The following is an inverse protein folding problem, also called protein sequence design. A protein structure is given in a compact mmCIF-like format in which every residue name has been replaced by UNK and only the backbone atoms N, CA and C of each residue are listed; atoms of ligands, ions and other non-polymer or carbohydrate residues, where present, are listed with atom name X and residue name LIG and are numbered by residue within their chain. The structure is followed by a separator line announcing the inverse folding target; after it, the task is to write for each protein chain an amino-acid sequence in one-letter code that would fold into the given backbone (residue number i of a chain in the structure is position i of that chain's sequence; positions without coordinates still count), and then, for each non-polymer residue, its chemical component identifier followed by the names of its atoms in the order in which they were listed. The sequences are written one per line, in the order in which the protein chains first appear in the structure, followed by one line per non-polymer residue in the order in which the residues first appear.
data_IF_307626854183
#
_entry.id   IF_307626854183
#
_cell.length_a   1.000
_cell.length_b   1.000
_cell.length_c   1.000
_cell.angle_alpha   90.00
_cell.angle_beta   90.00
_cell.angle_gamma   90.00
#
_symmetry.space_group_name_H-M   'P 1'
#
loop_
_entity.id
_entity.type
_entity.pdbx_description
1 polymer ?
#
# COMPACT_ATOMS: atom_id res chain seq x y z
N UNK A 1 -12.41 -10.30 -43.92
CA UNK A 1 -11.81 -8.63 -44.49
C UNK A 1 -12.78 -8.72 -45.84
N UNK A 2 -13.33 -8.24 -46.52
CA UNK A 2 -14.08 -8.45 -47.59
C UNK A 2 -13.41 -7.18 -48.44
N UNK A 3 -12.92 -7.80 -49.75
CA UNK A 3 -12.17 -7.41 -50.79
C UNK A 3 -13.37 -5.91 -51.60
N UNK A 4 -13.00 -5.08 -51.31
CA UNK A 4 -13.83 -3.96 -52.07
C UNK A 4 -13.33 -4.24 -53.87
N UNK A 5 -14.75 -5.20 -53.95
CA UNK A 5 -14.44 -5.41 -55.50
C UNK A 5 -14.47 -4.16 -56.29
N UNK A 6 -15.28 -3.14 -56.10
CA UNK A 6 -15.40 -1.78 -57.04
C UNK A 6 -13.84 -0.88 -56.98
N UNK A 7 -13.72 -0.92 -55.89
CA UNK A 7 -12.23 -0.73 -55.76
C UNK A 7 -10.82 -1.34 -56.08
N UNK A 8 -11.00 -2.54 -56.20
CA UNK A 8 -9.97 -3.20 -57.08
C UNK A 8 -10.43 -3.23 -58.14
N UNK A 9 -11.56 -3.03 -58.84
CA UNK A 9 -11.91 -3.29 -60.27
C UNK A 9 -11.15 -1.80 -61.06
N UNK A 10 -11.50 -0.87 -59.98
CA UNK A 10 -11.08 0.66 -60.36
C UNK A 10 -9.65 0.66 -60.60
N UNK A 11 -8.80 0.14 -59.50
CA UNK A 11 -7.31 -0.07 -59.66
C UNK A 11 -6.60 -0.27 -60.54
N UNK A 12 -7.33 -2.12 -60.80
CA UNK A 12 -7.04 -3.04 -62.23
C UNK A 12 -7.21 -1.96 -63.64
N UNK A 13 -8.41 -1.40 -63.86
CA UNK A 13 -8.48 -0.76 -64.85
C UNK A 13 -7.36 0.67 -64.91
N UNK A 14 -7.14 0.98 -64.33
CA UNK A 14 -6.07 2.38 -64.14
C UNK A 14 -4.71 1.64 -64.48
N UNK A 15 -4.14 0.78 -63.90
CA UNK A 15 -2.67 -0.36 -64.06
C UNK A 15 -2.96 -0.59 -65.72
N UNK A 16 -3.90 -1.20 -66.06
CA UNK A 16 -3.96 -1.81 -67.27
C UNK A 16 -4.07 -0.73 -68.42
N UNK A 17 -4.37 0.69 -68.01
CA UNK A 17 -4.49 1.69 -68.94
C UNK A 17 -2.80 3.01 -69.36
N UNK A 18 -2.67 2.68 -67.65
CA UNK A 18 -1.40 3.31 -67.61
C UNK A 18 -0.14 2.45 -68.23
N UNK A 19 -0.16 0.78 -68.25
CA UNK A 19 0.93 -0.25 -69.27
C UNK A 19 0.50 0.53 -70.73
N UNK A 20 -0.82 0.34 -71.17
CA UNK A 20 -0.70 0.68 -72.73
C UNK A 20 -0.37 2.43 -72.70
N UNK A 21 -0.26 3.47 -71.53
CA UNK A 21 -0.25 4.49 -72.54
C UNK A 21 1.28 4.62 -73.51
N UNK A 22 1.18 5.94 -73.85
CA UNK A 22 2.91 6.60 -74.68
C UNK A 22 4.18 6.32 -73.42
N UNK A 23 4.57 5.92 -73.81
CA UNK A 23 6.07 5.54 -73.52
C UNK A 23 6.16 4.98 -72.07
N UNK A 24 5.03 4.41 -71.92
CA UNK A 24 5.19 2.67 -71.56
C UNK A 24 6.03 1.98 -71.57
N UNK A 25 6.29 0.57 -70.78
CA UNK A 25 6.93 -0.12 -70.91
C UNK A 25 7.03 -0.82 -72.08
N UNK A 26 5.86 -0.79 -72.43
CA UNK A 26 5.11 -2.18 -73.56
C UNK A 26 5.22 -0.99 -75.10
N UNK A 27 4.87 0.44 -74.67
CA UNK A 27 5.20 1.20 -76.06
C UNK A 27 6.59 0.96 -76.37
N UNK A 28 7.31 1.46 -75.42
CA UNK A 28 9.08 1.08 -75.62
C UNK A 28 9.31 -0.12 -76.16
N UNK A 29 8.76 -1.39 -75.99
CA UNK A 29 9.23 -2.28 -76.17
C UNK A 29 9.07 -2.67 -77.41
N UNK A 30 7.77 -1.91 -77.76
CA UNK A 30 7.15 -2.02 -79.55
C UNK A 30 8.34 -1.68 -80.35
N UNK A 31 8.48 0.21 -79.82
CA UNK A 31 9.35 0.80 -80.92
C UNK A 31 10.43 0.25 -80.98
N UNK A 32 11.40 -0.35 -79.77
CA UNK A 32 12.48 -1.06 -79.72
C UNK A 32 12.74 -2.36 -81.08
N UNK A 33 11.47 -3.02 -80.64
CA UNK A 33 11.39 -4.51 -81.28
C UNK A 33 11.50 -3.72 -82.99
N UNK A 34 10.74 -2.74 -83.56
CA UNK A 34 10.43 -2.01 -85.13
C UNK A 34 11.60 -1.55 -85.33
N UNK A 35 12.67 -0.69 -84.36
CA UNK A 35 14.08 -0.64 -84.68
C UNK A 35 15.00 -1.97 -84.89
N UNK A 36 14.95 -2.64 -84.17
CA UNK A 36 15.79 -3.68 -84.42
C UNK A 36 15.55 -4.27 -85.78
N UNK A 37 13.98 -4.84 -86.27
CA UNK A 37 13.59 -5.68 -87.64
C UNK A 37 14.31 -4.61 -88.90
N UNK A 38 13.93 -2.79 -88.33
CA UNK A 38 14.34 -2.34 -89.78
C UNK A 38 15.54 -2.33 -89.68
N UNK A 39 16.64 -2.28 -88.69
CA UNK A 39 18.14 -2.29 -89.12
C UNK A 39 18.37 -3.83 -88.95
N UNK A 40 17.80 -5.09 -89.04
CA UNK A 40 18.27 -6.27 -89.59
C UNK A 40 17.90 -7.48 -90.70
N UNK A 41 17.18 -6.27 -91.50
CA UNK A 41 16.16 -7.04 -92.40
C UNK A 41 15.59 -8.58 -92.58
N UNK A 42 15.38 -8.68 -90.91
CA UNK A 42 14.41 -9.87 -90.97
C UNK A 42 13.43 -10.21 -91.46
N UNK A 43 13.33 -11.81 -91.96
CA UNK A 43 11.95 -11.94 -92.62
C UNK A 43 11.20 -12.60 -91.72
N UNK A 44 10.09 -12.60 -91.96
CA UNK A 44 8.43 -12.46 -91.21
C UNK A 44 8.53 -14.06 -89.87
N UNK A 45 8.92 -14.69 -90.37
CA UNK A 45 9.13 -16.12 -89.44
C UNK A 45 10.22 -15.83 -88.72
N UNK A 46 11.38 -14.94 -88.82
CA UNK A 46 12.40 -14.72 -87.66
C UNK A 46 11.35 -13.87 -86.79
N UNK A 47 10.90 -12.70 -86.95
CA UNK A 47 10.13 -11.86 -86.67
C UNK A 47 8.94 -12.66 -85.58
N UNK A 48 8.34 -13.16 -86.12
CA UNK A 48 7.40 -14.41 -85.14
C UNK A 48 7.75 -14.95 -84.11
N UNK A 49 9.24 -15.41 -84.66
CA UNK A 49 10.05 -16.58 -83.39
C UNK A 49 10.24 -15.40 -82.60
N UNK A 50 11.31 -14.11 -82.97
CA UNK A 50 11.70 -13.49 -82.01
C UNK A 50 10.40 -12.86 -80.59
N UNK A 51 9.28 -12.20 -81.60
CA UNK A 51 8.16 -11.84 -80.71
C UNK A 51 7.76 -12.74 -79.60
N UNK A 52 7.67 -14.15 -80.02
CA UNK A 52 7.20 -15.19 -79.26
C UNK A 52 8.03 -15.15 -78.08
N UNK A 53 9.15 -15.56 -78.45
CA UNK A 53 10.31 -15.71 -77.47
C UNK A 53 10.46 -14.51 -76.29
N UNK A 54 10.11 -13.41 -77.17
CA UNK A 54 10.41 -12.36 -75.78
C UNK A 54 8.73 -12.00 -74.66
N UNK A 55 8.01 -12.25 -75.37
CA UNK A 55 6.47 -12.11 -74.96
C UNK A 55 6.19 -13.38 -73.68
N UNK A 56 7.19 -14.50 -74.29
CA UNK A 56 7.00 -15.93 -73.48
C UNK A 56 8.11 -15.45 -72.08
N UNK A 57 9.11 -15.11 -72.42
CA UNK A 57 10.08 -14.75 -71.22
C UNK A 57 9.32 -13.47 -70.96
N UNK A 58 9.07 -12.57 -70.91
CA UNK A 58 8.14 -11.49 -70.12
C UNK A 58 7.52 -12.31 -69.26
N UNK A 59 6.24 -12.85 -69.92
CA UNK A 59 5.37 -13.18 -68.98
C UNK A 59 5.72 -14.33 -68.10
N UNK A 60 6.54 -15.09 -68.42
CA UNK A 60 7.22 -15.88 -67.66
C UNK A 60 7.84 -14.78 -66.06
N UNK A 61 8.54 -14.04 -66.01
CA UNK A 61 8.98 -12.70 -65.69
C UNK A 61 7.88 -12.34 -64.45
N UNK A 62 7.17 -11.76 -65.97
CA UNK A 62 5.88 -10.87 -64.53
C UNK A 62 5.35 -11.78 -64.16
N UNK A 63 4.85 -12.96 -64.19
CA UNK A 63 4.28 -14.10 -63.57
C UNK A 63 4.76 -14.50 -62.09
N UNK A 64 6.24 -14.75 -62.29
CA UNK A 64 7.53 -15.22 -61.27
C UNK A 64 7.14 -13.68 -60.03
N UNK A 65 7.36 -12.34 -60.46
CA UNK A 65 6.96 -11.16 -59.82
C UNK A 65 5.61 -11.08 -58.77
N UNK A 66 4.97 -11.15 -60.00
CA UNK A 66 3.71 -11.43 -59.14
C UNK A 66 3.39 -12.68 -58.30
N UNK A 67 4.00 -13.64 -58.13
CA UNK A 67 3.90 -14.86 -57.16
C UNK A 67 4.74 -14.42 -56.32
N UNK A 68 5.66 -13.96 -56.50
CA UNK A 68 6.58 -12.95 -55.12
C UNK A 68 5.77 -12.25 -54.06
N UNK A 69 5.33 -11.23 -54.80
CA UNK A 69 4.33 -10.15 -54.58
C UNK A 69 3.51 -10.80 -53.94
N UNK A 70 2.24 -11.49 -54.20
CA UNK A 70 1.21 -12.41 -54.09
C UNK A 70 2.05 -12.78 -52.55
N UNK A 71 3.01 -13.72 -52.19
CA UNK A 71 3.58 -14.40 -51.13
C UNK A 71 4.08 -13.34 -50.41
N UNK A 72 4.65 -12.28 -50.05
CA UNK A 72 5.30 -11.41 -49.54
C UNK A 72 3.78 -10.64 -48.71
N UNK A 73 2.76 -10.21 -50.00
CA UNK A 73 1.51 -9.59 -49.38
C UNK A 73 0.80 -10.90 -48.31
N UNK A 74 0.55 -11.84 -48.40
CA UNK A 74 0.51 -13.09 -47.31
C UNK A 74 0.48 -13.04 -46.73
N UNK A 75 2.26 -12.96 -46.16
CA UNK A 75 3.41 -12.80 -45.13
C UNK A 75 2.90 -11.45 -44.18
N UNK A 76 2.68 -10.91 -45.01
CA UNK A 76 2.81 -9.32 -44.28
C UNK A 76 0.81 -9.26 -43.79
N UNK A 77 0.24 -9.55 -44.57
CA UNK A 77 -1.08 -9.81 -43.63
C UNK A 77 -1.11 -10.48 -43.01
N UNK A 78 -0.64 -11.87 -42.68
CA UNK A 78 -0.60 -12.79 -41.73
C UNK A 78 0.61 -11.98 -40.37
N UNK A 79 1.02 -11.29 -40.38
CA UNK A 79 2.04 -11.03 -39.80
C UNK A 79 1.51 -9.43 -39.29
N UNK A 80 0.33 -8.87 -39.61
CA UNK A 80 -0.34 -7.83 -39.15
C UNK A 80 -1.58 -8.27 -38.37
N UNK A 81 -2.26 -9.76 -38.95
CA UNK A 81 -3.19 -10.13 -37.96
C UNK A 81 -2.66 -10.88 -36.66
N UNK A 82 -1.31 -10.81 -36.36
CA UNK A 82 -0.47 -11.41 -35.24
C UNK A 82 -0.66 -9.91 -34.56
N UNK A 83 0.45 -9.00 -34.99
CA UNK A 83 0.33 -7.97 -34.27
C UNK A 83 -1.07 -7.22 -33.66
N UNK A 84 -2.17 -7.04 -34.41
CA UNK A 84 -3.02 -6.79 -33.87
C UNK A 84 -4.14 -7.86 -33.03
N UNK A 85 -4.01 -9.04 -32.92
CA UNK A 85 -4.07 -9.94 -32.01
C UNK A 85 -3.42 -9.63 -30.32
N UNK A 86 -1.94 -9.34 -30.89
CA UNK A 86 -1.09 -9.23 -29.58
C UNK A 86 -1.30 -7.74 -29.06
N UNK A 87 -1.78 -6.61 -29.75
CA UNK A 87 -1.84 -4.89 -29.18
C UNK A 87 -3.67 -5.70 -28.38
N UNK A 88 -4.43 -6.34 -28.78
CA UNK A 88 -5.81 -6.49 -28.22
C UNK A 88 -5.75 -7.24 -27.03
N UNK A 89 -4.52 -8.51 -26.77
CA UNK A 89 -4.51 -8.74 -25.26
C UNK A 89 -3.44 -8.17 -24.45
N UNK A 90 -2.43 -7.43 -25.24
CA UNK A 90 -1.79 -6.57 -24.19
C UNK A 90 -3.27 -5.36 -23.89
N UNK A 91 -3.67 -4.99 -24.54
CA UNK A 91 -4.85 -3.95 -24.30
C UNK A 91 -5.55 -4.19 -22.78
N UNK A 92 -6.15 -5.38 -23.22
CA UNK A 92 -7.01 -6.33 -22.36
C UNK A 92 -6.34 -6.27 -20.68
N UNK A 93 -4.91 -6.92 -20.88
CA UNK A 93 -4.22 -7.21 -19.60
C UNK A 93 -3.95 -5.50 -19.03
N UNK A 94 -3.95 -4.64 -19.61
CA UNK A 94 -3.40 -3.25 -19.07
C UNK A 94 -4.83 -2.86 -18.23
N UNK A 95 -5.74 -2.95 -19.10
CA UNK A 95 -7.18 -2.71 -18.29
C UNK A 95 -7.18 -3.87 -17.06
N UNK A 96 -7.14 -4.50 -17.19
CA UNK A 96 -7.25 -5.97 -16.14
C UNK A 96 -6.78 -5.85 -14.77
N UNK A 97 -5.41 -5.05 -15.58
CA UNK A 97 -4.41 -4.36 -14.37
C UNK A 97 -5.11 -3.34 -13.69
N UNK A 98 -5.38 -2.22 -14.52
CA UNK A 98 -5.70 -0.78 -13.75
C UNK A 98 -7.26 -1.28 -13.11
N UNK A 99 -7.71 -1.55 -13.57
CA UNK A 99 -9.13 -2.69 -12.80
C UNK A 99 -8.60 -2.97 -10.95
N UNK A 100 -7.61 -3.56 -11.04
CA UNK A 100 -7.20 -4.79 -9.61
C UNK A 100 -6.38 -3.16 -9.09
N UNK A 101 -5.72 -2.56 -9.56
CA UNK A 101 -4.72 -1.05 -8.93
C UNK A 101 -6.05 -0.11 -8.58
N UNK A 102 -7.15 -0.20 -8.95
CA UNK A 102 -8.25 0.96 -8.59
C UNK A 102 -9.08 0.08 -7.50
N UNK A 103 -9.31 -1.15 -7.44
CA UNK A 103 -9.73 -2.09 -6.31
C UNK A 103 -8.73 -2.30 -4.82
N UNK A 104 -7.46 -2.43 -5.16
CA UNK A 104 -6.41 -2.03 -4.15
C UNK A 104 -6.51 -1.16 -2.80
N UNK A 105 -6.33 0.30 -3.98
CA UNK A 105 -6.50 1.64 -3.79
C UNK A 105 -7.31 2.18 -2.22
N UNK A 106 -8.46 1.50 -2.02
CA UNK A 106 -9.23 1.99 -1.02
C UNK A 106 -8.73 0.61 0.39
N UNK A 107 -8.13 -0.60 -0.13
CA UNK A 107 -8.20 -1.43 0.79
C UNK A 107 -6.48 -0.96 1.67
N UNK A 108 -5.68 -0.33 0.59
CA UNK A 108 -4.67 0.21 1.20
C UNK A 108 -4.70 1.38 1.86
N UNK A 109 -5.78 2.05 2.17
CA UNK A 109 -6.12 3.11 2.22
C UNK A 109 -6.68 3.37 3.68
N UNK A 110 -7.83 2.29 4.05
CA UNK A 110 -8.65 1.52 5.19
C UNK A 110 -7.24 0.88 5.80
N UNK A 111 -6.21 -0.01 5.51
CA UNK A 111 -5.13 -0.48 6.22
C UNK A 111 -4.49 0.67 6.74
N UNK A 112 -4.12 1.54 6.17
CA UNK A 112 -3.34 2.89 6.74
C UNK A 112 -3.89 3.77 7.97
N UNK A 113 -5.47 3.68 7.51
CA UNK A 113 -5.67 4.68 8.59
C UNK A 113 -6.06 3.74 9.93
N UNK A 114 -6.31 2.17 9.84
CA UNK A 114 -6.36 1.03 10.97
C UNK A 114 -5.04 1.33 11.81
N UNK A 115 -3.89 1.62 11.03
CA UNK A 115 -2.62 1.46 11.68
C UNK A 115 -2.19 3.13 12.43
N UNK A 116 -2.30 3.85 11.98
CA UNK A 116 -2.67 5.33 12.11
C UNK A 116 -3.50 5.13 13.55
N UNK A 117 -4.90 4.69 13.56
CA UNK A 117 -5.57 4.67 14.35
C UNK A 117 -4.84 3.77 15.81
N UNK A 118 -4.60 2.45 15.34
CA UNK A 118 -3.67 1.66 16.36
C UNK A 118 -2.47 2.07 16.80
N UNK A 119 -1.69 2.94 16.19
CA UNK A 119 -0.65 3.93 16.87
C UNK A 119 -0.64 4.96 17.63
N UNK A 120 -2.08 5.66 17.29
CA UNK A 120 -2.22 6.60 18.28
C UNK A 120 -2.92 6.11 19.32
N UNK A 121 -3.69 5.06 19.44
CA UNK A 121 -4.29 4.07 21.04
C UNK A 121 -2.98 3.92 21.83
N UNK A 122 -1.91 2.93 21.05
CA UNK A 122 -0.56 3.03 21.93
C UNK A 122 -0.21 3.69 22.19
N UNK A 123 0.05 4.68 21.72
CA UNK A 123 0.76 6.40 21.69
C UNK A 123 -0.38 6.88 23.31
N UNK A 124 -1.65 7.05 23.68
CA UNK A 124 -2.47 7.13 24.44
C UNK A 124 -2.53 6.08 26.02
N UNK A 125 -2.74 4.92 25.53
CA UNK A 125 -2.24 4.05 25.99
C UNK A 125 -0.93 4.37 27.08
N UNK A 126 0.24 4.62 26.28
CA UNK A 126 1.55 4.36 26.76
C UNK A 126 1.84 6.12 27.76
N UNK A 127 1.11 6.83 27.66
CA UNK A 127 1.01 8.38 28.78
C UNK A 127 0.03 7.79 29.84
N UNK A 128 -1.43 7.21 29.74
CA UNK A 128 -2.18 6.54 30.60
C UNK A 128 -1.24 5.89 31.56
N UNK A 129 -0.66 4.69 31.24
CA UNK A 129 0.39 3.84 31.83
C UNK A 129 1.34 4.78 33.02
N UNK A 130 1.89 6.03 32.18
CA UNK A 130 2.90 6.66 33.03
C UNK A 130 2.20 7.88 33.54
N UNK A 131 1.08 8.34 33.19
CA UNK A 131 0.46 9.04 34.56
C UNK A 131 0.04 8.49 36.30
N UNK A 132 -0.56 6.66 35.46
CA UNK A 132 -1.03 5.74 36.12
C UNK A 132 0.25 5.24 37.09
N UNK A 133 1.20 5.10 36.74
CA UNK A 133 2.77 4.79 37.43
C UNK A 133 2.88 5.95 38.79
N UNK A 134 3.14 7.28 37.67
CA UNK A 134 3.01 8.42 39.47
C UNK A 134 1.56 8.68 40.30
N UNK A 135 0.26 8.56 39.90
CA UNK A 135 -0.02 8.23 40.58
C UNK A 135 -0.13 7.20 41.89
N UNK A 136 0.21 6.03 41.62
CA UNK A 136 0.53 4.77 42.39
C UNK A 136 1.36 5.30 43.49
N UNK A 137 2.73 6.11 42.71
CA UNK A 137 3.84 6.46 43.63
C UNK A 137 3.76 7.82 44.63
N UNK A 138 2.61 8.63 44.26
CA UNK A 138 1.80 9.05 44.90
C UNK A 138 0.85 9.16 46.09
N UNK A 139 0.16 7.82 45.50
CA UNK A 139 -1.06 7.02 46.24
C UNK A 139 0.11 6.54 47.54
N UNK A 140 0.99 5.35 47.26
CA UNK A 140 1.74 4.84 48.26
C UNK A 140 2.86 5.95 49.17
N UNK A 141 3.47 6.94 49.01
CA UNK A 141 3.44 8.03 49.73
C UNK A 141 2.89 8.92 50.73
N UNK A 142 1.51 8.98 50.33
CA UNK A 142 0.46 8.88 51.01
C UNK A 142 -0.32 8.33 51.99
N UNK A 143 0.34 7.15 51.57
CA UNK A 143 -0.29 6.11 52.67
C UNK A 143 0.49 5.78 53.65
N UNK A 144 1.78 5.87 53.55
CA UNK A 144 3.27 5.97 54.15
C UNK A 144 3.06 6.90 55.52
N UNK A 145 2.78 8.60 55.02
CA UNK A 145 2.32 9.49 55.28
C UNK A 145 1.06 9.12 56.54
N UNK A 146 0.13 8.69 56.00
CA UNK A 146 -1.12 8.25 56.80
C UNK A 146 -0.51 7.71 57.64
N UNK A 147 -0.06 6.49 58.16
CA UNK A 147 0.13 5.07 59.12
C UNK A 147 1.11 5.97 59.78
N UNK A 148 2.16 7.19 59.61
CA UNK A 148 2.68 7.69 60.38
C UNK A 148 1.65 8.65 61.33
N UNK A 149 0.87 9.78 60.74
CA UNK A 149 -0.08 10.05 61.21
C UNK A 149 -0.61 8.97 62.32
N UNK A 150 -1.23 8.03 61.81
CA UNK A 150 -1.73 7.07 63.08
C UNK A 150 -1.21 7.03 63.97
N UNK A 151 -0.18 6.46 63.69
CA UNK A 151 0.96 6.21 64.91
C UNK A 151 1.29 7.18 66.19
N UNK A 152 1.31 8.29 65.55
CA UNK A 152 1.54 9.72 66.12
C UNK A 152 -0.07 9.88 66.77
N UNK A 153 -0.72 9.78 66.77
CA UNK A 153 -2.48 10.35 66.94
C UNK A 153 -2.60 8.98 68.17
N UNK A 154 -2.47 7.86 67.77
CA UNK A 154 -2.60 6.86 69.12
C UNK A 154 -1.18 7.06 69.64
N UNK A 155 -0.26 6.78 69.76
CA UNK A 155 0.31 7.50 70.97
C UNK A 155 0.26 8.80 71.77
N UNK A 156 -0.64 9.78 71.20
CA UNK A 156 -1.10 10.69 71.49
C UNK A 156 -2.12 10.24 72.83
N UNK A 157 -3.21 9.36 71.96
CA UNK A 157 -3.91 9.25 73.04
C UNK A 157 -4.06 8.00 74.23
N UNK A 158 -3.03 6.78 73.93
CA UNK A 158 -2.16 6.52 74.73
C UNK A 158 -1.89 7.62 75.76
N UNK A 159 -0.56 8.70 75.71
CA UNK A 159 -0.23 9.40 76.56
C UNK A 159 -1.61 9.89 77.82
N UNK A 160 -2.42 10.70 76.73
CA UNK A 160 -3.62 11.24 77.07
C UNK A 160 -4.60 9.97 78.26
N UNK A 161 -4.55 8.98 77.91
CA UNK A 161 -5.16 8.06 78.73
C UNK A 161 -4.66 7.92 80.26
N UNK A 162 -3.12 7.73 80.10
CA UNK A 162 -2.03 7.50 80.98
C UNK A 162 -2.21 8.59 82.24
N UNK A 163 -2.38 9.70 81.64
CA UNK A 163 -2.17 10.99 82.18
C UNK A 163 -3.68 10.86 83.07
N UNK A 164 -4.83 10.82 82.34
CA UNK A 164 -6.32 10.84 82.75
C UNK A 164 -6.05 9.79 83.95
N UNK A 165 -5.45 8.26 83.87
CA UNK A 165 -5.88 7.55 85.34
C UNK A 165 -4.52 8.04 85.86
N UNK A 166 -3.49 8.27 86.04
CA UNK A 166 -2.71 8.45 87.20
C UNK A 166 -3.69 10.71 87.69
N UNK A 167 -3.98 11.16 87.09
CA UNK A 167 -5.01 12.60 87.39
C UNK A 167 -6.18 11.63 88.65
N UNK A 168 -7.13 10.74 88.22
CA UNK A 168 -8.12 10.50 88.73
C UNK A 168 -7.59 9.36 89.94
N UNK A 169 -6.26 8.73 89.82
CA UNK A 169 -5.97 7.91 90.93
C UNK A 169 -5.41 9.00 92.18
N UNK A 170 -4.75 10.04 91.38
CA UNK A 170 -4.15 11.30 91.95
C UNK A 170 -5.47 12.14 93.42
N UNK A 171 -6.43 12.51 92.10
CA UNK A 171 -7.82 13.09 92.89
C UNK A 171 -8.36 12.01 94.04
N UNK A 172 -8.38 10.93 93.55
CA UNK A 172 -8.92 9.65 94.42
C UNK A 172 -8.06 9.74 96.21
N UNK A 173 -6.63 9.15 96.09
CA UNK A 173 -5.94 9.37 97.36
C UNK A 173 -6.19 10.87 97.80
N UNK A 174 -5.77 11.75 97.61
CA UNK A 174 -6.06 12.99 98.11
C UNK A 174 -7.14 13.23 98.71
N UNK A 175 -8.81 12.99 97.85
CA UNK A 175 -9.80 12.71 98.27
C UNK A 175 -10.26 11.93 99.50
N UNK A 176 -9.65 10.95 100.21
CA UNK A 176 -9.04 9.92 100.97
C UNK A 176 -8.61 11.55 102.38
N UNK A 177 -7.19 11.31 101.77
CA UNK A 177 -6.35 12.45 102.83
C UNK A 177 -6.77 13.81 103.15
N UNK A 178 -7.80 14.79 102.39
CA UNK A 178 -8.76 15.54 103.27
C UNK A 178 -9.62 15.30 103.79
N UNK A 179 -10.31 14.15 103.40
CA UNK A 179 -11.44 13.30 104.50
C UNK A 179 -11.04 12.86 105.73
N UNK A 180 -9.45 13.23 106.24
CA UNK A 180 -9.11 12.66 107.31
C UNK A 180 -8.97 11.17 107.11
N UNK A 181 -8.97 10.59 106.54
CA UNK A 181 -9.22 8.83 106.07
C UNK A 181 -7.75 8.51 105.92
N UNK A 182 -7.38 7.50 105.85
CA UNK A 182 -5.88 6.80 105.97
C UNK A 182 -6.09 6.51 103.73
N UNK A 183 -5.66 6.17 103.18
CA UNK A 183 -5.58 5.91 101.94
C UNK A 183 -5.24 4.49 102.01
N UNK A 184 -5.60 3.42 101.32
CA UNK A 184 -5.44 1.96 101.03
C UNK A 184 -3.70 2.20 100.18
N UNK A 185 -2.89 1.30 100.88
CA UNK A 185 -1.58 1.07 100.99
C UNK A 185 -1.26 1.00 99.39
N UNK A 186 -2.30 0.03 98.69
CA UNK A 186 -2.00 -0.34 97.43
C UNK A 186 -2.34 0.99 96.28
N UNK A 187 -3.37 1.64 96.66
CA UNK A 187 -4.15 2.90 95.65
C UNK A 187 -2.50 3.47 96.03
N UNK A 188 -2.31 3.94 96.93
CA UNK A 188 -0.60 5.44 96.65
C UNK A 188 0.13 4.11 95.90
N UNK A 189 0.09 3.32 95.81
CA UNK A 189 1.59 1.99 95.00
C UNK A 189 0.89 2.40 93.77
N UNK A 190 -0.58 1.70 93.62
CA UNK A 190 -0.55 2.49 91.85
C UNK A 190 -0.58 4.01 91.70
N UNK A 191 -1.03 4.63 92.66
CA UNK A 191 -1.11 6.41 92.75
C UNK A 191 0.59 6.40 91.78
N UNK A 192 1.41 6.34 92.43
CA UNK A 192 2.86 6.37 92.26
C UNK A 192 3.32 5.21 91.02
N UNK A 193 3.06 4.79 90.97
CA UNK A 193 3.82 3.94 89.86
C UNK A 193 2.98 4.41 88.46
N UNK A 194 1.64 4.93 88.60
CA UNK A 194 0.99 5.36 87.38
C UNK A 194 1.39 7.23 87.28
N UNK A 195 2.28 7.81 88.24
CA UNK A 195 2.70 9.26 88.14
C UNK A 195 4.35 8.89 87.47
N UNK A 196 5.09 7.89 87.90
CA UNK A 196 6.40 7.91 87.38
C UNK A 196 6.32 7.16 85.86
N UNK A 197 5.19 6.48 85.33
CA UNK A 197 4.84 5.96 84.09
C UNK A 197 5.00 7.10 83.31
N UNK A 198 4.23 8.23 83.26
CA UNK A 198 3.87 9.63 83.15
C UNK A 198 4.95 10.42 83.21
N UNK A 199 5.70 10.57 83.86
CA UNK A 199 6.97 11.50 84.36
C UNK A 199 7.84 10.96 83.85
N UNK A 200 8.52 11.80 82.75
CA UNK A 200 10.09 11.82 81.56
C UNK A 200 11.04 11.42 82.63
N UNK A 201 12.09 10.33 82.80
CA UNK A 201 12.85 9.96 83.52
C UNK A 201 13.92 10.77 83.18
N UNK A 202 14.40 11.59 84.02
CA UNK A 202 15.45 12.73 83.95
C UNK A 202 17.07 11.66 83.67
#
# INVERSE_FOLDING_TARGET
MSLDIEKYSEIYKKVLSDTMAENSPYDRLIKKLDEYYEKFALNDSKRIDTITATLSQATQSITLSSQDIAVRLMMESDRLEAELAQIAANTALIEAQKALAQAELPIKAEELALTKMKLELAQKEAKFNEERAKLIEKQALSEEARKVAIERETKSFDERLRIQKATLLKDSVFGYTAGALNPPADMITKMLNSIDAITPNA
#
